data_IF_508135241341
#
_entry.id   IF_508135241341
#
_cell.length_a   1.000
_cell.length_b   1.000
_cell.length_c   1.000
_cell.angle_alpha   90.00
_cell.angle_beta   90.00
_cell.angle_gamma   90.00
#
_symmetry.space_group_name_H-M   'P 1'
#
loop_
_entity.id
_entity.type
_entity.pdbx_description
1 polymer ?
#
# COMPACT_ATOMS: atom_id res chain seq x y z
N UNK A 1 6.16 11.50 11.04
CA UNK A 1 5.20 10.41 10.85
C UNK A 1 3.92 10.36 11.41
N UNK A 2 2.78 10.59 10.53
CA UNK A 2 1.62 10.10 11.50
C UNK A 2 1.25 8.67 11.93
N UNK A 3 2.04 7.69 11.61
CA UNK A 3 2.13 6.49 12.27
C UNK A 3 1.12 5.86 11.32
N UNK A 4 1.09 5.67 10.34
CA UNK A 4 0.99 4.46 9.22
C UNK A 4 1.88 3.71 9.53
N UNK A 5 3.35 3.31 9.70
CA UNK A 5 4.01 2.06 9.95
C UNK A 5 3.88 1.19 11.40
N UNK A 6 3.37 2.03 12.41
CA UNK A 6 2.71 2.14 13.51
C UNK A 6 1.74 0.86 13.37
N UNK A 7 0.46 1.78 12.36
CA UNK A 7 -0.80 1.13 12.95
C UNK A 7 -0.48 -0.11 11.85
N UNK A 8 0.17 -0.22 10.40
CA UNK A 8 0.49 -1.42 10.09
C UNK A 8 1.28 -2.37 10.72
N UNK A 9 1.79 -2.11 11.57
CA UNK A 9 2.84 -3.39 12.57
C UNK A 9 1.41 -4.02 13.54
N UNK A 10 0.60 -2.66 13.94
CA UNK A 10 -0.62 -3.23 14.74
C UNK A 10 -1.28 -4.36 14.07
N UNK A 11 -1.75 -4.10 12.87
CA UNK A 11 -2.70 -4.51 12.20
C UNK A 11 -1.88 -6.21 11.73
N UNK A 12 -0.73 -5.79 11.60
CA UNK A 12 -0.48 -7.41 10.97
C UNK A 12 0.46 -8.24 12.19
N UNK A 13 -0.08 -7.93 13.12
CA UNK A 13 -0.02 -8.63 14.48
C UNK A 13 -1.63 -9.66 14.59
N UNK A 14 -2.56 -8.64 14.33
CA UNK A 14 -3.94 -9.61 14.13
C UNK A 14 -3.67 -10.62 12.75
N UNK A 15 -3.32 -10.77 11.98
CA UNK A 15 -3.10 -11.72 10.98
C UNK A 15 -2.85 -13.07 11.50
N UNK A 16 -3.64 -14.50 10.66
CA UNK A 16 -3.66 -15.56 11.06
C UNK A 16 -2.06 -15.83 10.82
N UNK A 17 -1.43 -16.69 12.39
CA UNK A 17 -0.35 -17.19 11.88
C UNK A 17 0.59 -18.08 11.10
N UNK A 18 -0.54 -18.63 10.17
CA UNK A 18 -0.46 -19.61 9.52
C UNK A 18 0.04 -19.23 7.98
N UNK A 19 -0.47 -17.54 7.75
CA UNK A 19 -0.59 -17.22 6.60
C UNK A 19 0.79 -16.77 6.09
N UNK A 20 1.73 -16.75 5.15
CA UNK A 20 2.55 -16.50 4.66
C UNK A 20 2.32 -14.99 4.44
N UNK A 21 3.52 -14.22 4.54
CA UNK A 21 3.75 -12.56 4.51
C UNK A 21 4.48 -12.29 3.66
N UNK A 22 4.52 -11.72 3.10
CA UNK A 22 5.74 -10.94 2.07
C UNK A 22 5.73 -9.85 1.90
N UNK A 23 6.63 -8.98 2.98
CA UNK A 23 6.78 -7.24 2.93
C UNK A 23 7.48 -6.69 1.79
N UNK A 24 7.68 -5.90 0.94
CA UNK A 24 8.61 -4.94 0.12
C UNK A 24 8.74 -3.42 0.54
N UNK A 25 9.51 -3.03 0.74
CA UNK A 25 9.89 -1.94 1.80
C UNK A 25 10.91 -1.24 1.28
N UNK A 26 11.43 0.03 0.63
CA UNK A 26 12.40 1.02 0.82
C UNK A 26 13.48 0.64 1.76
N UNK A 27 13.23 0.78 3.06
CA UNK A 27 13.93 0.58 3.94
C UNK A 27 12.90 -0.73 5.35
N UNK A 28 14.06 -1.77 5.34
CA UNK A 28 13.16 -2.66 6.61
C UNK A 28 12.85 -1.79 7.74
N UNK A 29 11.72 -1.43 8.03
CA UNK A 29 11.00 -0.61 9.23
C UNK A 29 9.80 -1.41 9.58
N UNK A 30 9.25 -2.32 8.93
CA UNK A 30 7.56 -3.35 9.47
C UNK A 30 8.63 -3.93 10.13
N UNK A 31 7.83 -4.29 11.48
CA UNK A 31 8.61 -5.56 12.09
C UNK A 31 7.42 -6.17 12.95
N UNK A 32 6.68 -6.92 11.80
CA UNK A 32 5.54 -8.16 11.97
C UNK A 32 6.19 -9.43 12.89
N UNK A 33 5.61 -9.62 14.18
CA UNK A 33 5.77 -10.95 15.27
C UNK A 33 4.93 -11.78 14.75
N UNK A 34 5.28 -12.08 12.96
CA UNK A 34 4.78 -12.78 12.63
C UNK A 34 5.85 -14.72 12.11
N UNK A 35 5.50 -16.01 12.33
CA UNK A 35 6.59 -16.91 11.70
C UNK A 35 7.19 -17.21 10.64
N UNK A 36 6.34 -16.77 9.65
CA UNK A 36 6.42 -16.87 8.29
C UNK A 36 5.92 -15.44 7.55
N UNK A 37 7.27 -14.76 7.60
CA UNK A 37 7.47 -13.57 7.16
C UNK A 37 8.89 -13.61 5.80
N UNK A 38 8.80 -13.21 4.91
CA UNK A 38 9.72 -13.03 3.89
C UNK A 38 9.60 -11.47 3.80
N UNK A 39 10.98 -11.32 4.14
CA UNK A 39 11.04 -9.36 3.80
C UNK A 39 12.17 -9.22 2.60
N UNK A 40 11.71 -8.51 1.37
CA UNK A 40 12.33 -8.34 0.52
C UNK A 40 12.31 -6.60 0.58
N UNK A 41 13.66 -5.93 0.11
CA UNK A 41 13.97 -4.45 0.43
C UNK A 41 14.73 -4.40 -0.66
N UNK A 42 14.08 -2.74 -0.71
CA UNK A 42 14.76 -2.26 -2.18
C UNK A 42 16.20 -1.44 -2.30
N UNK A 43 17.13 -2.11 -3.30
CA UNK A 43 18.35 -1.27 -3.06
C UNK A 43 18.71 -0.33 -4.48
N UNK A 44 19.30 0.94 -4.31
CA UNK A 44 19.60 1.53 -5.35
C UNK A 44 20.76 0.85 -6.12
N UNK A 45 20.96 1.38 -7.10
CA UNK A 45 21.83 1.12 -7.94
C UNK A 45 23.41 1.49 -7.40
N UNK A 46 24.58 0.69 -7.62
CA UNK A 46 25.83 0.87 -7.27
C UNK A 46 25.85 2.56 -8.11
N UNK A 47 27.00 3.10 -7.57
CA UNK A 47 27.97 3.85 -8.18
C UNK A 47 28.05 3.75 -9.43
N UNK A 48 27.85 2.84 -9.93
CA UNK A 48 28.58 2.22 -11.05
C UNK A 48 27.02 2.23 -12.31
N UNK A 49 26.11 2.49 -11.49
CA UNK A 49 24.94 2.28 -12.16
C UNK A 49 23.94 0.69 -11.91
N UNK A 50 24.97 -0.20 -11.65
CA UNK A 50 24.53 -1.20 -11.35
C UNK A 50 23.60 -2.10 -10.33
N UNK A 51 22.78 -2.82 -10.20
CA UNK A 51 22.35 -3.89 -9.45
C UNK A 51 21.36 -2.96 -8.57
N UNK A 52 20.53 -2.50 -9.08
CA UNK A 52 19.45 -1.75 -8.60
C UNK A 52 18.02 -2.82 -8.38
N UNK A 53 17.38 -2.50 -7.64
CA UNK A 53 16.21 -3.50 -7.21
C UNK A 53 15.17 -2.57 -6.53
N UNK A 54 14.35 -2.35 -7.70
CA UNK A 54 12.72 -1.17 -7.30
C UNK A 54 11.94 -2.15 -6.74
N UNK A 55 11.03 -1.46 -6.02
CA UNK A 55 9.93 -1.67 -5.68
C UNK A 55 9.04 -2.11 -6.37
N UNK A 56 8.88 -1.69 -7.49
CA UNK A 56 8.11 -2.25 -8.60
C UNK A 56 9.02 -3.99 -8.75
N UNK A 57 10.00 -4.01 -9.30
CA UNK A 57 10.62 -5.25 -9.39
C UNK A 57 10.44 -6.45 -8.52
N UNK A 58 10.44 -5.70 -7.00
CA UNK A 58 10.09 -6.34 -5.83
C UNK A 58 9.06 -7.14 -5.84
N UNK A 59 8.18 -6.41 -5.93
CA UNK A 59 6.58 -6.73 -5.79
C UNK A 59 5.92 -7.99 -6.94
N UNK A 60 6.59 -7.50 -7.87
CA UNK A 60 6.46 -8.69 -9.17
C UNK A 60 7.13 -10.32 -9.01
N UNK A 61 8.19 -10.04 -8.46
CA UNK A 61 9.00 -11.21 -7.69
C UNK A 61 8.16 -11.85 -6.45
N UNK A 62 7.89 -10.90 -5.36
CA UNK A 62 6.79 -11.36 -4.48
C UNK A 62 5.58 -12.31 -4.87
N UNK A 63 5.03 -11.82 -5.58
CA UNK A 63 3.71 -12.37 -6.15
C UNK A 63 3.93 -13.66 -6.89
N UNK A 64 5.21 -14.05 -7.19
CA UNK A 64 5.60 -15.49 -7.74
C UNK A 64 6.25 -16.46 -6.92
N UNK A 65 6.10 -16.11 -5.33
CA UNK A 65 6.13 -16.64 -4.24
C UNK A 65 5.62 -17.03 -3.63
N UNK A 66 4.04 -17.28 -3.88
CA UNK A 66 2.87 -17.28 -3.22
C UNK A 66 2.72 -16.60 -1.81
N UNK A 67 2.59 -15.60 -1.90
CA UNK A 67 2.17 -14.81 -0.60
C UNK A 67 1.05 -14.89 -0.04
N UNK A 68 0.12 -15.28 0.52
CA UNK A 68 -1.49 -15.15 1.37
C UNK A 68 -1.34 -13.85 1.85
N UNK A 69 -0.35 -13.19 1.77
CA UNK A 69 -0.45 -11.51 1.97
C UNK A 69 0.69 -10.69 1.46
N UNK A 70 0.81 -9.90 0.91
CA UNK A 70 1.55 -8.77 0.33
C UNK A 70 1.22 -7.55 1.32
N UNK A 71 2.49 -7.25 1.61
CA UNK A 71 2.56 -5.79 2.67
C UNK A 71 3.84 -5.01 1.68
N UNK A 72 2.99 -4.24 1.07
CA UNK A 72 4.02 -2.70 0.68
C UNK A 72 3.93 -1.41 1.60
N UNK A 73 5.07 -1.80 2.42
CA UNK A 73 5.34 -0.35 3.31
C UNK A 73 5.11 1.04 2.92
N UNK A 74 5.58 1.86 1.45
CA UNK A 74 4.36 2.87 1.16
C UNK A 74 4.93 2.49 -0.29
N UNK A 75 3.72 3.15 -1.04
CA UNK A 75 4.00 3.56 -2.76
C UNK A 75 3.82 4.86 -2.93
N UNK A 76 4.95 5.17 -3.45
CA UNK A 76 5.35 6.54 -4.04
C UNK A 76 5.51 6.42 -5.28
N UNK A 77 5.78 5.66 -6.21
CA UNK A 77 6.31 5.85 -7.68
C UNK A 77 5.07 4.53 -8.53
N UNK A 78 5.97 4.19 -9.82
CA UNK A 78 5.04 3.50 -10.77
C UNK A 78 4.57 1.97 -10.26
N UNK A 79 5.55 1.74 -9.22
CA UNK A 79 4.79 0.73 -8.63
C UNK A 79 3.33 0.49 -7.95
N UNK A 80 2.50 1.67 -8.01
CA UNK A 80 1.35 1.29 -8.03
C UNK A 80 0.46 1.08 -8.60
N UNK A 81 0.79 0.81 -10.44
CA UNK A 81 0.23 -0.02 -10.78
C UNK A 81 0.17 -1.65 -10.90
N UNK A 82 1.19 -1.92 -10.93
CA UNK A 82 1.84 -3.67 -10.14
C UNK A 82 0.94 -3.79 -8.91
N UNK A 83 0.99 -2.93 -8.02
CA UNK A 83 0.26 -3.31 -6.89
C UNK A 83 -0.94 -3.44 -7.24
N UNK A 84 -2.15 -2.38 -7.98
CA UNK A 84 -3.43 -2.45 -8.22
C UNK A 84 -3.60 -3.65 -9.40
N UNK A 85 -2.77 -4.15 -10.04
CA UNK A 85 -3.14 -5.27 -11.02
C UNK A 85 -2.53 -6.41 -10.04
N UNK A 86 -2.49 -6.88 -9.05
CA UNK A 86 -2.07 -7.66 -7.75
C UNK A 86 -3.17 -7.91 -6.91
N UNK A 87 -3.67 -7.18 -6.49
CA UNK A 87 -4.71 -6.80 -5.94
C UNK A 87 -6.40 -7.22 -6.83
N UNK A 88 -6.01 -6.67 -8.19
CA UNK A 88 -7.00 -7.48 -8.67
C UNK A 88 -7.14 -8.62 -9.29
N UNK A 89 -5.98 -9.85 -9.25
CA UNK A 89 -6.01 -10.73 -9.71
C UNK A 89 -5.64 -11.53 -8.61
N UNK A 90 -6.05 -11.13 -7.58
CA UNK A 90 -6.60 -12.31 -6.28
C UNK A 90 -5.80 -12.32 -5.19
N UNK A 91 -4.97 -11.58 -5.07
CA UNK A 91 -3.71 -11.75 -3.74
C UNK A 91 -5.08 -10.24 -3.00
N UNK A 92 -5.79 -10.83 -2.19
CA UNK A 92 -6.93 -10.22 -1.91
C UNK A 92 -5.84 -9.97 -0.29
N UNK A 93 -6.75 -9.04 0.92
CA UNK A 93 -6.04 -8.53 2.04
C UNK A 93 -4.44 -8.27 2.12
N UNK A 94 -3.89 -7.33 1.06
CA UNK A 94 -2.89 -6.67 0.70
C UNK A 94 -3.00 -5.56 1.57
N UNK A 95 -1.67 -5.04 2.26
CA UNK A 95 -1.99 -4.07 3.46
C UNK A 95 -0.95 -2.80 2.31
N UNK A 96 -0.87 -1.71 2.27
CA UNK A 96 0.02 -0.65 1.78
C UNK A 96 -0.30 0.55 2.75
N UNK A 97 0.85 1.34 2.49
CA UNK A 97 0.71 2.57 3.24
C UNK A 97 1.03 4.06 1.98
N UNK A 98 0.25 4.97 1.69
CA UNK A 98 0.34 5.81 0.88
C UNK A 98 0.02 7.56 1.56
N UNK A 99 1.47 8.22 0.93
CA UNK A 99 1.07 9.57 1.62
C UNK A 99 0.21 10.41 1.18
N UNK A 100 -1.36 10.88 1.80
CA UNK A 100 -2.50 11.57 0.77
C UNK A 100 -2.91 12.45 2.35
N UNK A 101 -3.57 13.53 2.05
CA UNK A 101 -4.36 14.61 2.80
C UNK A 101 -5.65 13.72 3.69
N UNK A 102 -6.31 12.68 2.57
CA UNK A 102 -7.61 12.13 3.07
C UNK A 102 -7.66 10.70 2.34
N UNK A 103 -9.15 10.56 2.87
CA UNK A 103 -9.39 8.81 1.64
C UNK A 103 -9.09 9.24 0.32
N UNK A 104 -10.08 10.42 0.10
CA UNK A 104 -10.44 10.69 -1.74
C UNK A 104 -9.17 10.86 -1.97
N UNK A 105 -7.97 11.65 -1.33
CA UNK A 105 -6.90 12.03 -2.26
C UNK A 105 -6.07 10.73 -2.32
N UNK A 106 -6.17 9.63 -1.37
CA UNK A 106 -5.13 8.14 -1.96
C UNK A 106 -5.49 8.55 -3.57
N UNK A 107 -7.39 7.78 -3.42
CA UNK A 107 -7.16 7.72 -4.96
C UNK A 107 -6.80 8.55 -5.89
N UNK A 108 -6.93 9.62 -5.97
CA UNK A 108 -6.41 10.47 -7.10
C UNK A 108 -4.80 10.43 -6.79
N UNK A 109 -4.23 9.94 -5.68
CA UNK A 109 -2.39 9.94 -5.51
C UNK A 109 -2.32 8.70 -6.45
N UNK A 110 -3.22 7.83 -6.27
CA UNK A 110 -2.73 6.20 -6.76
C UNK A 110 -2.63 6.77 -8.22
N UNK A 111 -3.99 7.09 -9.23
CA UNK A 111 -4.50 7.45 -10.17
C UNK A 111 -3.12 8.42 -11.00
N UNK A 112 -2.65 9.14 -10.27
CA UNK A 112 -1.22 10.19 -10.77
C UNK A 112 -0.14 9.05 -11.08
N UNK A 113 -0.02 8.21 -9.74
CA UNK A 113 1.22 7.17 -9.79
C UNK A 113 1.13 5.87 -10.75
N UNK A 114 0.06 5.62 -11.20
CA UNK A 114 -0.42 4.55 -11.96
C UNK A 114 0.04 5.15 -13.80
N UNK A 115 -0.52 6.59 -14.02
CA UNK A 115 0.01 7.67 -14.46
C UNK A 115 1.32 7.13 -15.27
N UNK A 116 1.83 7.82 -14.02
CA UNK A 116 3.77 7.73 -14.09
C UNK A 116 4.41 6.44 -15.04
N UNK A 117 3.22 5.54 -14.11
CA UNK A 117 4.09 4.53 -14.37
C UNK A 117 3.89 3.69 -15.85
N UNK A 118 3.16 5.00 -16.59
CA UNK A 118 3.48 4.73 -18.25
C UNK A 118 2.76 3.44 -18.96
N UNK A 119 1.37 2.97 -18.03
CA UNK A 119 0.81 2.19 -18.62
C UNK A 119 0.06 2.35 -20.14
N UNK A 120 0.30 3.11 -20.79
CA UNK A 120 -0.91 3.44 -21.76
C UNK A 120 -2.45 3.58 -21.54
N UNK A 121 -2.94 3.19 -20.42
CA UNK A 121 -4.09 2.87 -20.35
C UNK A 121 -4.78 4.23 -19.97
N UNK A 122 -6.14 4.47 -20.57
CA UNK A 122 -6.98 5.30 -20.43
C UNK A 122 -7.13 5.59 -18.58
N UNK A 123 -7.50 7.15 -18.42
CA UNK A 123 -7.74 7.69 -17.12
C UNK A 123 -8.93 6.70 -16.30
N UNK A 124 -10.11 6.52 -17.17
CA UNK A 124 -11.30 5.41 -16.84
C UNK A 124 -10.49 4.57 -16.51
N UNK A 125 -10.32 3.88 -17.28
CA UNK A 125 -9.78 2.32 -16.94
C UNK A 125 -8.54 2.11 -15.41
N UNK A 126 -8.09 3.21 -15.71
CA UNK A 126 -7.14 3.24 -13.96
C UNK A 126 -7.99 3.60 -12.69
N UNK A 127 -8.99 4.14 -13.40
CA UNK A 127 -9.75 4.28 -11.82
C UNK A 127 -10.76 3.34 -11.83
N UNK A 128 -11.57 2.54 -12.40
CA UNK A 128 -11.95 1.26 -12.71
C UNK A 128 -10.96 0.24 -11.52
N UNK A 129 -9.96 0.45 -11.84
CA UNK A 129 -8.91 -0.85 -11.36
C UNK A 129 -8.72 -0.34 -10.15
N UNK A 130 -8.21 0.93 -10.07
CA UNK A 130 -8.38 1.13 -7.83
C UNK A 130 -9.72 0.84 -7.47
N UNK A 131 -10.41 1.01 -8.18
CA UNK A 131 -11.67 1.29 -7.02
C UNK A 131 -11.95 -0.43 -6.99
N UNK A 132 -11.69 -1.43 -7.76
CA UNK A 132 -11.99 -2.73 -7.85
C UNK A 132 -11.22 -2.90 -6.82
N UNK A 133 -9.73 -2.74 -6.79
CA UNK A 133 -8.97 -2.94 -5.97
C UNK A 133 -8.77 -2.48 -4.83
N UNK A 134 -9.16 -1.82 -4.16
CA UNK A 134 -9.81 -0.84 -2.48
C UNK A 134 -10.85 -0.87 -1.87
N UNK A 135 -10.61 -1.73 -1.17
CA UNK A 135 -11.75 -1.99 -0.38
C UNK A 135 -12.15 -1.01 0.91
N UNK A 136 -10.72 -0.99 1.78
CA UNK A 136 -10.50 0.05 3.02
C UNK A 136 -9.69 1.30 2.79
N UNK A 137 -9.65 2.39 2.80
CA UNK A 137 -8.73 3.34 3.34
C UNK A 137 -9.01 3.37 5.05
N UNK A 138 -7.88 3.56 5.50
CA UNK A 138 -7.55 3.90 7.05
C UNK A 138 -6.74 5.47 7.03
N UNK A 139 -7.19 6.62 7.32
CA UNK A 139 -6.57 7.78 7.65
C UNK A 139 -6.14 8.19 8.85
N UNK A 140 -4.39 8.15 8.62
CA UNK A 140 -3.80 8.37 10.02
C UNK A 140 -3.00 9.84 10.06
N UNK A 141 -3.51 10.77 11.25
CA UNK A 141 -3.11 11.82 10.75
C UNK A 141 -2.75 12.67 12.43
N UNK A 142 -1.73 12.87 12.80
CA UNK A 142 -1.16 13.98 13.90
C UNK A 142 -1.56 15.11 14.17
N UNK A 143 -2.88 15.08 15.34
CA UNK A 143 -3.37 16.48 15.90
C UNK A 143 -2.95 17.48 16.07
N UNK A 144 -3.34 18.48 16.40
CA UNK A 144 -2.34 19.68 17.04
C UNK A 144 -1.93 19.30 18.51
N UNK A 145 -2.47 18.94 19.04
CA UNK A 145 -1.90 18.22 20.62
C UNK A 145 -1.24 17.30 20.28
N UNK A 146 -0.70 17.11 18.97
CA UNK A 146 0.85 16.18 18.63
C UNK A 146 0.16 14.54 18.92
N UNK A 147 -0.31 14.00 19.96
CA UNK A 147 -1.24 12.89 19.18
C UNK A 147 -1.42 12.60 17.61
N UNK A 148 -0.55 10.72 17.65
CA UNK A 148 -1.36 10.35 16.44
C UNK A 148 -2.71 9.19 16.52
N UNK A 149 -3.71 9.71 15.53
CA UNK A 149 -4.92 8.79 15.87
C UNK A 149 -5.62 8.40 14.43
N UNK A 150 -6.15 7.52 14.18
CA UNK A 150 -6.79 7.36 13.15
C UNK A 150 -8.36 8.39 12.99
N UNK A 151 -8.04 9.64 12.27
CA UNK A 151 -9.06 10.25 12.06
C UNK A 151 -10.07 9.90 10.66
N UNK A 152 -10.38 9.11 9.58
CA UNK A 152 -11.10 8.48 9.30
C UNK A 152 -10.70 7.17 8.86
N UNK A 153 -12.12 6.14 8.79
CA UNK A 153 -12.45 4.84 7.66
C UNK A 153 -12.94 4.85 7.24
N UNK A 154 -12.48 4.39 5.43
CA UNK A 154 -13.40 4.84 4.41
C UNK A 154 -13.82 3.46 3.57
N UNK A 155 -14.74 3.45 3.50
CA UNK A 155 -15.16 1.98 1.86
C UNK A 155 -15.10 2.53 1.12
N UNK A 156 -14.22 1.75 -0.35
CA UNK A 156 -14.19 2.58 -1.40
C UNK A 156 -15.18 1.92 -2.32
N UNK A 157 -16.36 2.85 -2.88
CA UNK A 157 -17.77 2.10 -3.12
C UNK A 157 -17.53 2.40 -4.70
N UNK A 158 -16.71 3.40 -5.30
CA UNK A 158 -16.25 3.37 -6.95
C UNK A 158 -14.99 4.28 -7.41
N UNK A 159 -15.08 4.47 -8.15
CA UNK A 159 -14.11 5.67 -8.73
C UNK A 159 -14.16 6.67 -8.00
N UNK A 160 -13.19 7.07 -7.48
CA UNK A 160 -12.65 8.39 -6.71
C UNK A 160 -13.92 8.62 -5.67
N UNK A 161 -14.64 7.55 -5.35
CA UNK A 161 -15.43 7.51 -3.97
C UNK A 161 -15.56 6.66 -2.97
N UNK A 162 -15.42 7.29 -1.88
CA UNK A 162 -15.68 6.65 -0.54
C UNK A 162 -16.65 6.97 0.25
N UNK A 163 -17.17 5.74 0.85
CA UNK A 163 -18.21 5.99 2.17
C UNK A 163 -17.46 5.85 3.34
N UNK A 164 -17.84 6.94 3.99
CA UNK A 164 -17.15 7.30 5.56
C UNK A 164 -18.18 6.19 6.38
N UNK A 165 -17.53 5.24 7.17
CA UNK A 165 -17.50 4.09 8.19
C UNK A 165 -17.66 4.55 9.41
N UNK A 166 -16.31 5.41 9.73
CA UNK A 166 -15.77 6.36 10.97
C UNK A 166 -15.32 7.59 10.63
N UNK A 167 -15.50 8.64 11.26
CA UNK A 167 -14.82 10.06 11.06
C UNK A 167 -14.92 10.33 12.76
N UNK A 168 -13.80 11.05 13.12
CA UNK A 168 -13.11 11.42 14.24
C UNK A 168 -13.03 12.91 13.93
N UNK A 169 -14.11 13.62 14.99
CA UNK A 169 -13.32 15.07 14.68
C UNK A 169 -12.71 15.83 15.16
N UNK A 170 -12.09 16.40 14.34
CA UNK A 170 -10.73 17.20 15.02
C UNK A 170 -10.61 17.89 16.16
#
# INVERSE_FOLDING_TARGET
>A
GAGKTTLLNAIAATIDPSERIITVEDAAELQFPHAHVVRLEARPASAEGVGELTIRALIRNALRMRPDRLVVGEVRGDEALDLVQALNTGHRGCLSTVHANGPVDVLRRLETLALLGGAGLPLDAIRTQIAAALDVIVHVERGLDGKRRVSQIAEVVGPCEVKALMAVPC
#
